data_IF_909887789649
#
_entry.id   IF_909887789649
#
_cell.length_a   1.000
_cell.length_b   1.000
_cell.length_c   1.000
_cell.angle_alpha   90.00
_cell.angle_beta   90.00
_cell.angle_gamma   90.00
#
_symmetry.space_group_name_H-M   'P 1'
#
loop_
_entity.id
_entity.type
_entity.pdbx_description
1 polymer ?
#
# COMPACT_ATOMS: atom_id res chain seq x y z
N UNK A 1 -14.92 5.58 -15.53
CA UNK A 1 -15.47 6.66 -14.50
C UNK A 1 -14.56 7.36 -13.55
N UNK A 2 -13.36 7.41 -14.84
CA UNK A 2 -12.08 8.56 -13.55
C UNK A 2 -12.34 9.64 -14.28
N UNK A 3 -12.30 10.27 -15.18
CA UNK A 3 -12.39 11.30 -15.89
C UNK A 3 -13.48 12.52 -15.75
N UNK A 4 -14.56 11.89 -14.75
CA UNK A 4 -15.29 12.82 -14.23
C UNK A 4 -15.52 13.68 -12.79
N UNK A 5 -14.38 12.92 -11.95
CA UNK A 5 -14.56 13.37 -10.74
C UNK A 5 -12.70 14.13 -10.54
N UNK A 6 -12.24 13.71 -11.57
CA UNK A 6 -10.64 14.71 -11.36
C UNK A 6 -11.24 16.41 -11.79
N UNK A 7 -12.26 16.45 -12.63
CA UNK A 7 -12.28 18.02 -13.04
C UNK A 7 -13.46 18.76 -11.95
N UNK A 8 -13.98 17.54 -10.69
CA UNK A 8 -14.74 18.74 -9.82
C UNK A 8 -13.64 18.76 -8.20
N UNK A 9 -12.65 18.37 -8.70
CA UNK A 9 -11.39 18.19 -7.17
C UNK A 9 -10.47 19.26 -7.64
N UNK A 10 -10.05 20.42 -7.11
CA UNK A 10 -8.80 21.38 -7.31
C UNK A 10 -7.68 20.56 -7.19
N UNK A 11 -7.13 19.62 -7.90
CA UNK A 11 -5.75 18.88 -7.46
C UNK A 11 -5.33 18.13 -8.83
N UNK A 12 -3.66 18.16 -8.69
CA UNK A 12 -3.02 17.76 -9.52
C UNK A 12 -2.70 15.84 -9.02
N UNK A 13 -2.80 15.01 -10.00
CA UNK A 13 -2.43 13.59 -9.40
C UNK A 13 -1.01 13.51 -9.08
N UNK A 14 -0.35 12.72 -8.13
CA UNK A 14 0.66 12.64 -7.88
C UNK A 14 1.51 11.86 -8.71
N UNK A 15 1.44 11.21 -9.82
CA UNK A 15 1.35 10.04 -10.78
C UNK A 15 0.47 10.04 -11.92
N UNK A 16 1.05 9.93 -13.04
CA UNK A 16 0.06 9.08 -14.09
C UNK A 16 -0.03 7.68 -13.92
N UNK A 17 0.71 6.96 -13.56
CA UNK A 17 0.52 5.64 -13.11
C UNK A 17 1.00 5.01 -11.62
N UNK A 18 -0.03 4.00 -11.05
CA UNK A 18 0.26 3.75 -9.92
C UNK A 18 1.55 3.70 -9.54
N UNK A 19 2.66 3.26 -10.23
CA UNK A 19 3.69 2.92 -9.62
C UNK A 19 4.48 3.92 -9.84
N UNK A 20 4.85 4.56 -9.07
CA UNK A 20 6.14 5.87 -9.31
C UNK A 20 7.47 5.58 -9.54
N UNK A 21 7.90 6.40 -10.49
CA UNK A 21 9.16 6.01 -11.12
C UNK A 21 10.11 7.40 -11.39
N UNK A 22 9.45 8.75 -10.46
CA UNK A 22 10.16 9.41 -10.26
C UNK A 22 9.82 9.96 -9.29
N UNK A 23 10.80 10.12 -8.19
CA UNK A 23 10.89 10.81 -6.45
C UNK A 23 10.00 12.51 -7.01
N UNK A 24 8.67 12.00 -5.84
CA UNK A 24 8.14 13.08 -6.08
C UNK A 24 8.41 13.85 -4.45
N UNK A 25 8.33 15.35 -4.44
CA UNK A 25 8.72 15.79 -3.48
C UNK A 25 7.55 16.57 -2.90
N UNK A 26 6.95 16.11 -1.58
CA UNK A 26 5.77 16.39 -0.93
C UNK A 26 5.62 17.29 0.36
N UNK A 27 5.52 17.73 0.83
CA UNK A 27 5.05 19.27 2.08
C UNK A 27 4.86 17.97 2.95
N UNK A 28 5.50 18.37 4.23
CA UNK A 28 4.89 17.40 5.65
C UNK A 28 3.30 17.64 5.69
N UNK A 29 2.89 18.64 5.67
CA UNK A 29 1.50 19.17 6.00
C UNK A 29 0.83 18.26 4.52
N UNK A 30 0.84 17.60 3.35
CA UNK A 30 0.38 16.77 2.66
C UNK A 30 0.54 15.12 3.35
N UNK A 31 1.30 14.75 3.98
CA UNK A 31 1.87 14.03 4.53
C UNK A 31 0.50 13.36 5.83
N UNK A 32 0.90 14.60 6.52
CA UNK A 32 -0.07 14.92 7.57
C UNK A 32 -1.63 14.45 7.40
N UNK A 33 -2.21 14.76 5.95
CA UNK A 33 -3.31 14.88 5.78
C UNK A 33 -3.48 13.66 4.96
N UNK A 34 -2.71 12.71 5.04
CA UNK A 34 -2.75 11.42 4.09
C UNK A 34 -3.07 10.52 5.30
N UNK A 35 -2.20 10.14 6.44
CA UNK A 35 -2.12 10.06 7.58
C UNK A 35 -3.70 10.17 8.62
N UNK A 36 -3.82 11.71 8.42
CA UNK A 36 -5.40 11.32 9.08
C UNK A 36 -6.23 11.31 8.09
N UNK A 37 -6.77 11.09 6.89
CA UNK A 37 -7.64 10.66 6.22
C UNK A 37 -7.72 8.98 6.38
N UNK A 38 -5.94 8.52 6.41
CA UNK A 38 -6.07 6.86 6.64
C UNK A 38 -6.85 6.81 7.60
N UNK A 39 -6.85 7.18 9.23
CA UNK A 39 -6.97 7.12 10.25
C UNK A 39 -8.22 7.12 10.49
N UNK A 40 -9.59 8.27 9.64
CA UNK A 40 -10.37 8.90 9.72
C UNK A 40 -11.38 7.63 8.89
N UNK A 41 -10.95 6.68 8.59
CA UNK A 41 -11.74 5.71 8.04
C UNK A 41 -12.45 4.89 8.81
N UNK A 42 -14.02 4.82 8.92
CA UNK A 42 -14.77 4.09 9.84
C UNK A 42 -14.54 2.50 9.90
N UNK A 43 -14.93 2.09 10.56
CA UNK A 43 -15.29 0.27 10.23
C UNK A 43 -15.98 0.07 9.37
N UNK A 44 -16.00 -0.72 9.01
CA UNK A 44 -17.29 -1.26 7.36
C UNK A 44 -17.46 -2.76 7.64
N UNK A 45 -18.40 -3.13 7.16
CA UNK A 45 -18.53 -4.72 7.10
C UNK A 45 -18.26 -4.99 5.95
N UNK A 46 -17.98 -3.83 4.62
CA UNK A 46 -17.78 -4.11 3.20
C UNK A 46 -16.14 -4.89 3.57
N UNK A 47 -16.11 -6.07 2.87
CA UNK A 47 -14.95 -6.82 3.12
C UNK A 47 -13.85 -7.01 1.93
N UNK A 48 -12.71 -6.65 1.98
CA UNK A 48 -11.71 -6.64 0.78
C UNK A 48 -11.22 -8.02 0.52
N UNK A 49 -10.57 -7.91 1.79
CA UNK A 49 -9.82 -9.36 2.36
C UNK A 49 -10.10 -10.18 3.36
N UNK A 50 -10.25 -11.30 2.63
CA UNK A 50 -10.20 -12.42 3.90
C UNK A 50 -9.17 -12.83 4.82
N UNK A 51 -9.10 -14.05 5.68
CA UNK A 51 -8.59 -14.54 6.41
C UNK A 51 -7.49 -15.63 5.80
N UNK A 52 -8.92 -16.93 5.06
CA UNK A 52 -8.17 -17.87 3.82
C UNK A 52 -7.39 -17.59 2.63
N UNK A 53 -8.24 -16.48 2.00
CA UNK A 53 -7.49 -15.99 1.36
C UNK A 53 -6.07 -15.14 0.95
N UNK A 54 -5.55 -14.10 2.10
CA UNK A 54 -4.47 -14.10 2.74
C UNK A 54 -3.86 -15.40 2.86
N UNK A 55 -3.90 -16.25 3.85
CA UNK A 55 -2.82 -17.19 4.51
C UNK A 55 -2.97 -18.11 3.02
N UNK A 56 -3.84 -18.38 2.15
CA UNK A 56 -3.93 -19.38 1.01
C UNK A 56 -2.54 -18.68 -0.23
N UNK A 57 -2.32 -17.22 -0.43
CA UNK A 57 -1.82 -16.56 -1.08
C UNK A 57 -0.39 -16.46 -0.71
N UNK A 58 -0.04 -16.60 0.77
CA UNK A 58 1.04 -16.23 1.30
C UNK A 58 1.38 -17.93 0.98
N UNK A 59 1.01 -18.82 1.67
CA UNK A 59 1.53 -20.22 0.81
C UNK A 59 1.82 -20.36 -0.38
N UNK A 60 1.48 -20.29 -1.18
CA UNK A 60 1.61 -20.13 -2.82
C UNK A 60 2.71 -19.76 -2.83
N UNK A 61 3.08 -18.51 -2.88
CA UNK A 61 4.07 -18.01 -3.17
C UNK A 61 5.08 -17.90 -2.10
N UNK A 62 4.90 -18.32 -0.68
CA UNK A 62 5.94 -18.48 0.25
C UNK A 62 6.16 -19.70 0.44
N UNK A 63 5.67 -20.41 0.65
CA UNK A 63 5.62 -21.96 1.72
C UNK A 63 5.22 -21.36 3.00
N UNK A 64 6.14 -21.85 4.02
CA UNK A 64 5.70 -22.04 5.26
C UNK A 64 6.62 -20.77 5.77
N UNK A 65 7.54 -19.94 5.26
CA UNK A 65 8.66 -19.03 5.21
C UNK A 65 7.54 -17.65 6.41
N UNK A 66 6.53 -17.49 6.12
CA UNK A 66 5.63 -16.17 6.41
C UNK A 66 5.15 -16.64 7.98
N UNK A 67 5.60 -18.01 8.18
CA UNK A 67 5.18 -18.89 9.77
C UNK A 67 3.52 -18.34 10.01
N UNK A 68 3.54 -18.01 11.06
CA UNK A 68 1.86 -17.75 11.44
C UNK A 68 1.35 -16.47 11.14
N UNK A 69 0.10 -17.17 9.75
CA UNK A 69 -0.08 -15.73 8.88
C UNK A 69 -1.42 -15.26 9.25
N UNK A 70 -2.27 -15.80 10.38
CA UNK A 70 -3.41 -15.24 11.48
C UNK A 70 -2.85 -13.77 12.05
N UNK A 71 -3.94 -12.79 10.75
CA UNK A 71 -4.23 -11.61 11.36
C UNK A 71 -4.92 -11.35 12.59
N UNK A 72 -4.08 -10.58 13.03
CA UNK A 72 -4.91 -9.98 14.61
C UNK A 72 -5.81 -8.60 14.74
N UNK A 73 -5.25 -8.01 13.68
CA UNK A 73 -6.08 -6.93 13.58
C UNK A 73 -6.48 -6.43 11.64
N UNK A 74 -7.38 -6.15 12.06
CA UNK A 74 -8.20 -6.03 10.48
C UNK A 74 -9.00 -4.40 10.87
N UNK A 75 -8.86 -3.59 9.83
CA UNK A 75 -9.42 -2.09 9.72
C UNK A 75 -9.88 -1.93 8.44
N UNK A 76 -10.53 -0.75 8.48
CA UNK A 76 -11.23 -0.29 7.28
C UNK A 76 -9.80 0.43 6.70
N UNK A 77 -9.82 0.08 4.81
CA UNK A 77 -9.03 0.46 3.91
C UNK A 77 -9.32 1.15 2.99
N UNK A 78 -8.77 1.69 1.99
CA UNK A 78 -8.90 2.02 0.45
C UNK A 78 -8.62 1.62 -0.19
N UNK A 79 -7.10 -0.05 0.16
CA UNK A 79 -7.43 -1.31 -0.33
C UNK A 79 -6.56 -1.09 -1.98
N UNK A 80 -7.06 0.12 -2.63
CA UNK A 80 -6.04 0.64 -3.42
C UNK A 80 -5.30 1.81 -3.32
N UNK A 81 -4.53 2.25 -2.48
CA UNK A 81 -3.80 3.13 -2.10
C UNK A 81 -2.49 3.25 -3.19
N UNK A 82 -2.29 3.85 -4.18
CA UNK A 82 -1.16 3.70 -4.84
C UNK A 82 -1.09 5.78 -5.84
N UNK A 83 -0.16 5.77 -6.35
CA UNK A 83 0.11 7.16 -6.62
C UNK A 83 -0.69 7.80 -7.51
N UNK A 84 -1.47 6.90 -8.68
CA UNK A 84 -2.56 7.49 -9.26
C UNK A 84 -3.60 7.62 -8.60
N UNK A 85 -3.94 7.74 -7.38
CA UNK A 85 -5.35 7.60 -6.94
C UNK A 85 -5.32 8.75 -5.66
N UNK A 86 -4.09 8.94 -5.72
CA UNK A 86 -3.52 10.33 -5.07
C UNK A 86 -3.44 11.34 -5.40
N UNK A 87 -4.11 12.51 -5.21
CA UNK A 87 -3.64 14.19 -5.43
C UNK A 87 -2.87 15.20 -4.42
N UNK A 88 -2.02 15.98 -5.42
CA UNK A 88 -1.16 17.23 -4.43
C UNK A 88 -1.82 18.22 -4.91
N UNK A 89 -1.80 19.31 -4.15
CA UNK A 89 -2.14 20.87 -4.58
C UNK A 89 -0.60 22.10 -4.80
N UNK A 90 -0.47 22.68 -5.36
CA UNK A 90 0.33 23.86 -4.78
C UNK A 90 0.22 24.64 -4.38
N UNK A 91 -0.73 24.86 -3.86
CA UNK A 91 -1.96 25.74 -3.29
C UNK A 91 -2.43 25.92 -1.86
N UNK A 92 -2.88 24.58 -1.43
CA UNK A 92 -3.61 24.19 -0.29
C UNK A 92 -2.90 22.87 -0.13
N UNK A 93 -2.87 21.92 1.15
CA UNK A 93 -1.93 21.28 1.75
C UNK A 93 -2.81 19.92 1.96
N UNK A 94 -3.58 19.85 0.91
CA UNK A 94 -4.72 18.80 0.72
C UNK A 94 -4.08 17.50 0.02
N UNK A 95 -4.13 16.27 0.55
CA UNK A 95 -3.85 14.84 -0.03
C UNK A 95 -5.86 14.79 -0.02
N UNK A 96 -5.35 14.43 -1.07
CA UNK A 96 -6.98 13.63 -1.49
C UNK A 96 -6.71 12.44 -2.64
N UNK A 97 -7.58 10.98 -1.75
CA UNK A 97 -7.53 9.79 -2.16
C UNK A 97 -8.91 9.65 -3.06
N UNK A 98 -8.68 9.17 -4.31
CA UNK A 98 -9.45 8.88 -5.29
C UNK A 98 -10.07 7.21 -5.25
N UNK A 99 -10.64 6.61 -6.00
CA UNK A 99 -11.01 5.19 -6.13
C UNK A 99 -10.86 4.73 -5.14
N UNK A 100 -12.63 5.00 -4.52
CA UNK A 100 -13.25 4.40 -3.01
C UNK A 100 -13.88 2.89 -3.79
N UNK A 101 -13.62 2.48 -4.99
CA UNK A 101 -14.40 1.20 -5.50
C UNK A 101 -14.11 0.04 -4.64
N UNK A 102 -12.94 0.03 -4.43
CA UNK A 102 -12.06 -1.31 -4.03
C UNK A 102 -12.33 -1.67 -2.25
N UNK A 103 -13.00 0.06 -1.46
CA UNK A 103 -12.49 -0.16 0.06
C UNK A 103 -13.31 -1.24 0.99
N UNK A 104 -12.97 -1.12 2.16
CA UNK A 104 -13.09 -2.47 2.62
C UNK A 104 -12.38 -3.09 3.32
N UNK A 105 -12.60 -3.86 4.48
CA UNK A 105 -11.84 -4.34 5.47
C UNK A 105 -10.39 -5.13 4.85
N UNK A 106 -9.30 -4.84 5.27
CA UNK A 106 -8.25 -5.58 5.12
C UNK A 106 -7.50 -5.35 6.34
N UNK A 107 -6.15 -6.34 6.26
CA UNK A 107 -5.16 -6.10 7.33
C UNK A 107 -4.96 -4.56 8.14
N UNK A 108 -4.53 -4.44 9.26
CA UNK A 108 -4.12 -3.59 9.26
C UNK A 108 -2.77 -3.03 8.67
N UNK A 109 -2.43 -2.07 8.35
CA UNK A 109 -1.23 -1.62 7.47
C UNK A 109 -1.62 -1.67 5.67
N UNK A 110 -2.62 -2.31 5.32
CA UNK A 110 -2.61 -2.90 4.05
C UNK A 110 -2.71 -1.74 2.92
N UNK A 111 -2.79 -0.14 3.54
CA UNK A 111 -2.55 0.52 1.93
C UNK A 111 -1.32 0.85 2.61
N UNK A 112 -0.59 1.08 3.56
CA UNK A 112 0.41 1.86 4.11
C UNK A 112 1.59 0.51 2.98
N UNK A 113 1.05 -0.95 3.05
CA UNK A 113 1.55 -1.61 1.85
C UNK A 113 1.72 -1.11 0.57
N UNK A 114 0.32 -1.03 0.19
CA UNK A 114 -0.03 -0.88 -0.61
C UNK A 114 1.20 0.37 -1.55
N UNK A 115 0.93 1.40 -0.82
CA UNK A 115 1.71 2.63 -1.27
C UNK A 115 3.02 2.47 -0.99
N UNK A 116 3.80 1.83 -0.48
CA UNK A 116 5.39 1.48 -0.30
C UNK A 116 5.60 0.66 -1.43
N UNK A 117 4.72 -0.56 -2.11
CA UNK A 117 5.34 -1.82 -2.88
C UNK A 117 5.34 -0.29 -4.01
N UNK A 118 4.51 0.44 -3.73
CA UNK A 118 4.10 1.26 -5.58
C UNK A 118 5.61 2.42 -5.13
N UNK A 119 5.69 2.69 -4.32
CA UNK A 119 6.91 3.98 -3.98
C UNK A 119 8.74 3.67 -4.58
N UNK A 120 8.54 1.54 -4.41
CA UNK A 120 9.91 1.27 -4.79
C UNK A 120 10.89 1.54 -5.88
N UNK A 121 10.41 1.62 -6.92
CA UNK A 121 11.37 2.38 -8.14
C UNK A 121 11.70 3.76 -7.54
N UNK A 122 11.32 4.59 -7.21
CA UNK A 122 11.16 5.97 -6.50
C UNK A 122 12.07 5.93 -4.97
N UNK A 123 13.48 5.30 -4.63
CA UNK A 123 13.75 4.99 -3.27
C UNK A 123 13.22 6.62 -2.75
N UNK A 124 13.61 7.37 -2.78
CA UNK A 124 13.68 8.99 -1.88
C UNK A 124 12.29 8.92 -1.23
N UNK A 125 11.06 8.62 -1.95
CA UNK A 125 9.72 8.79 -1.74
C UNK A 125 9.66 7.26 -1.16
N UNK A 126 9.93 6.21 -1.31
CA UNK A 126 9.58 4.93 -0.67
C UNK A 126 10.12 5.19 1.01
N UNK A 127 11.36 6.04 0.85
CA UNK A 127 11.61 6.22 1.94
C UNK A 127 11.07 6.86 2.73
N UNK A 128 10.22 8.30 2.10
CA UNK A 128 9.30 9.20 3.23
C UNK A 128 8.54 8.06 3.28
N UNK A 129 7.93 7.56 2.42
CA UNK A 129 6.57 6.13 2.94
C UNK A 129 6.71 5.41 4.17
N UNK A 130 7.73 4.87 4.53
CA UNK A 130 8.76 4.36 5.15
C UNK A 130 8.61 4.80 6.49
N UNK A 131 9.10 6.15 6.51
CA UNK A 131 8.80 7.18 7.09
C UNK A 131 7.90 7.59 7.84
N UNK A 132 7.03 8.29 7.20
CA UNK A 132 5.56 8.26 7.26
C UNK A 132 4.07 7.86 8.20
N UNK A 133 4.65 6.03 7.17
CA UNK A 133 3.81 4.94 7.89
C UNK A 133 4.74 3.72 8.37
N UNK A 134 5.72 4.06 8.95
CA UNK A 134 6.25 2.98 9.99
C UNK A 134 5.77 2.30 10.81
N UNK A 135 4.96 3.02 11.54
CA UNK A 135 4.48 2.55 12.55
C UNK A 135 3.56 1.07 11.89
N UNK A 136 2.49 1.65 10.73
CA UNK A 136 1.85 0.43 10.30
C UNK A 136 2.91 -0.85 9.42
N UNK A 137 3.94 -0.39 8.64
CA UNK A 137 5.06 -1.14 7.64
C UNK A 137 5.70 -2.06 8.91
N UNK A 138 5.84 -1.64 9.67
CA UNK A 138 6.88 -2.32 10.92
C UNK A 138 6.20 -3.31 11.80
N UNK A 139 4.92 -3.19 12.25
CA UNK A 139 3.76 -4.03 12.35
C UNK A 139 3.68 -5.37 11.77
N UNK A 140 3.38 -6.43 12.23
CA UNK A 140 3.44 -8.31 12.17
C UNK A 140 2.40 -8.07 11.15
N UNK A 141 1.26 -7.17 11.49
CA UNK A 141 0.22 -7.66 10.02
C UNK A 141 0.55 -6.82 9.08
N UNK A 142 1.14 -5.74 9.14
CA UNK A 142 1.65 -4.85 7.98
C UNK A 142 2.63 -5.61 7.18
N UNK A 143 3.58 -6.41 7.76
CA UNK A 143 3.86 -7.15 7.28
C UNK A 143 4.07 -8.62 6.17
N UNK A 144 2.86 -8.70 6.87
CA UNK A 144 1.82 -9.58 6.55
C UNK A 144 1.34 -9.26 5.35
N UNK A 145 0.69 -7.77 5.19
CA UNK A 145 0.29 -6.99 4.17
C UNK A 145 0.66 -6.99 3.14
N UNK A 146 2.45 -6.49 3.35
CA UNK A 146 3.31 -6.34 2.10
C UNK A 146 3.91 -7.60 1.76
N UNK A 147 3.90 -8.25 2.29
CA UNK A 147 4.23 -9.98 1.48
C UNK A 147 2.90 -9.80 0.62
N UNK A 148 1.17 -9.80 0.74
CA UNK A 148 0.53 -10.27 0.31
C UNK A 148 0.02 -9.83 -0.86
N UNK A 149 0.29 -8.03 -0.95
CA UNK A 149 0.21 -6.58 -1.85
C UNK A 149 1.35 -7.27 -2.64
N UNK A 150 2.83 -7.65 -2.19
CA UNK A 150 3.61 -7.87 -3.51
C UNK A 150 3.73 -9.26 -4.04
N UNK A 151 2.79 -9.98 -3.54
CA UNK A 151 1.70 -11.15 -4.40
C UNK A 151 1.01 -10.47 -5.47
N UNK A 152 -0.28 -9.74 -4.74
CA UNK A 152 -0.45 -9.34 -6.27
C UNK A 152 0.15 -8.60 -7.10
N UNK A 153 1.15 -7.62 -6.65
CA UNK A 153 2.05 -7.31 -7.66
C UNK A 153 2.72 -7.62 -8.75
N UNK A 154 3.33 -9.04 -8.08
CA UNK A 154 4.03 -9.51 -8.82
C UNK A 154 2.94 -10.41 -9.80
N UNK A 155 1.72 -10.53 -10.01
CA UNK A 155 0.58 -11.32 -10.66
C UNK A 155 0.68 -10.44 -11.69
N UNK A 156 0.43 -8.87 -11.70
CA UNK A 156 0.03 -7.77 -12.84
C UNK A 156 1.39 -7.77 -13.27
N UNK A 157 2.66 -7.93 -12.80
CA UNK A 157 3.65 -8.23 -13.52
C UNK A 157 3.75 -9.15 -14.42
N UNK A 158 3.35 -10.26 -13.95
CA UNK A 158 3.32 -11.78 -14.88
C UNK A 158 2.12 -11.37 -15.69
N UNK A 159 1.25 -10.35 -16.28
CA UNK A 159 0.07 -9.84 -17.48
C UNK A 159 1.02 -9.19 -17.78
N UNK A 160 2.27 -8.39 -17.79
CA UNK A 160 2.95 -7.44 -18.68
C UNK A 160 2.70 -6.11 -17.94
N UNK A 161 2.56 -6.13 -16.57
CA UNK A 161 2.63 -4.36 -16.26
C UNK A 161 3.36 -4.44 -15.17
N UNK A 162 4.38 -3.21 -15.61
CA UNK A 162 5.34 -2.87 -14.83
C UNK A 162 6.37 -3.50 -14.22
N UNK A 163 7.35 -4.15 -15.70
CA UNK A 163 7.95 -5.26 -15.60
C UNK A 163 9.31 -4.86 -14.63
N UNK A 164 9.92 -3.26 -14.33
CA UNK A 164 10.92 -3.21 -13.91
C UNK A 164 10.96 -3.15 -12.00
N UNK A 165 9.54 -3.62 -11.82
CA UNK A 165 8.92 -3.66 -10.09
C UNK A 165 9.64 -5.47 -9.55
N UNK A 166 9.83 -6.31 -11.02
CA UNK A 166 9.85 -7.27 -10.19
C UNK A 166 11.24 -7.82 -9.50
N UNK A 167 12.56 -7.26 -9.34
CA UNK A 167 13.35 -7.09 -8.50
C UNK A 167 12.95 -5.93 -6.96
N UNK A 168 13.05 -5.00 -7.31
CA UNK A 168 12.42 -4.32 -5.84
C UNK A 168 11.63 -4.94 -5.37
N UNK A 169 9.93 -5.50 -6.12
CA UNK A 169 9.41 -6.45 -5.17
C UNK A 169 9.83 -7.44 -3.93
N UNK A 170 10.61 -8.32 -4.88
CA UNK A 170 11.18 -9.62 -4.30
C UNK A 170 12.07 -9.03 -3.56
N UNK A 171 12.64 -8.31 -3.15
CA UNK A 171 13.51 -7.79 -2.61
C UNK A 171 12.86 -7.07 -0.97
N UNK A 172 11.55 -6.62 -1.26
CA UNK A 172 10.42 -6.26 -0.62
C UNK A 172 10.04 -7.17 0.18
N UNK A 173 9.73 -8.46 -0.49
CA UNK A 173 9.39 -9.65 0.15
C UNK A 173 10.68 -10.42 1.31
N UNK A 174 11.65 -10.68 0.61
CA UNK A 174 13.15 -11.13 1.03
C UNK A 174 12.93 -10.57 2.98
N UNK A 175 12.84 -8.86 2.90
CA UNK A 175 12.93 -7.91 3.97
C UNK A 175 11.92 -8.41 4.92
N UNK A 176 10.64 -7.88 4.65
CA UNK A 176 9.59 -8.78 5.40
C UNK A 176 9.45 -9.62 5.76
N UNK A 177 10.11 -10.93 4.90
CA UNK A 177 9.92 -12.32 5.49
C UNK A 177 11.18 -12.59 6.69
N UNK A 178 12.32 -11.74 6.59
CA UNK A 178 13.44 -11.71 7.44
C UNK A 178 12.61 -11.00 9.01
N UNK A 179 12.14 -9.79 8.36
CA UNK A 179 11.71 -9.50 9.74
C UNK A 179 10.76 -10.19 10.69
N UNK A 180 9.88 -11.06 9.80
CA UNK A 180 8.90 -11.86 10.10
C UNK A 180 9.49 -13.02 11.21
N UNK A 181 10.81 -13.58 10.62
CA UNK A 181 11.39 -14.64 11.49
C UNK A 181 11.99 -13.65 13.15
N UNK A 182 12.38 -12.65 12.61
CA UNK A 182 13.16 -12.03 14.06
C UNK A 182 11.92 -12.13 15.44
N UNK A 183 10.69 -11.41 14.64
CA UNK A 183 9.64 -11.54 15.37
C UNK A 183 9.30 -12.83 16.40
N UNK A 184 9.25 -13.96 16.04
CA UNK A 184 9.09 -15.09 16.09
C UNK A 184 10.51 -15.67 17.71
N UNK A 185 11.45 -14.93 17.82
CA UNK A 185 12.48 -15.28 18.71
C UNK A 185 11.91 -14.47 19.95
#
# INVERSE_FOLDING_TARGET
MRAALSTLLDGIPCSATPELRTSTDLPESWWQELRTSLTALAATERTHLRQADLTRRLAVFFGDRPGDTTIGQWSAAHTDLHWANLLRSDTTPHCVLLDWEGWGRAPAGYDAACLYAHSLLAPATAAQVATALGAQLHARDGLLAQLYVTTRLLMRVDQGDYPDMVIPLHRNAERALDLLAVTRR
#
